data_IF_028611853738
#
_entry.id   IF_028611853738
#
_cell.length_a   1.000
_cell.length_b   1.000
_cell.length_c   1.000
_cell.angle_alpha   90.00
_cell.angle_beta   90.00
_cell.angle_gamma   90.00
#
_symmetry.space_group_name_H-M   'P 1'
#
loop_
_entity.id
_entity.type
_entity.pdbx_description
1 polymer ?
#
# COMPACT_ATOMS: atom_id res chain seq x y z
N UNK A 1 1.98 11.89 -2.62
CA UNK A 1 0.24 11.57 -2.34
C UNK A 1 -0.83 12.17 -2.92
N UNK A 2 -1.32 13.43 -2.47
CA UNK A 2 -2.10 14.41 -3.36
C UNK A 2 -2.06 14.72 -4.79
N UNK A 3 -0.63 14.77 -5.34
CA UNK A 3 -0.67 14.96 -7.05
C UNK A 3 -1.14 13.55 -7.35
N UNK A 4 -1.21 12.20 -6.81
CA UNK A 4 -1.44 10.92 -7.00
C UNK A 4 -3.50 11.16 -7.54
N UNK A 5 -3.02 11.40 -8.84
CA UNK A 5 -4.68 11.75 -9.07
C UNK A 5 -5.21 10.65 -9.45
N UNK A 6 -4.81 8.79 -9.57
CA UNK A 6 -5.22 7.67 -9.38
C UNK A 6 -5.76 7.61 -8.58
N UNK A 7 -4.51 7.66 -7.13
CA UNK A 7 -5.08 7.27 -5.73
C UNK A 7 -6.08 7.89 -5.34
N UNK A 8 -6.36 9.53 -5.15
CA UNK A 8 -7.09 10.40 -4.58
C UNK A 8 -8.43 10.06 -5.67
N UNK A 9 -8.51 10.38 -6.78
CA UNK A 9 -9.37 10.21 -8.19
C UNK A 9 -10.63 9.15 -7.21
N UNK A 10 -9.76 8.00 -7.09
CA UNK A 10 -10.69 6.41 -6.89
C UNK A 10 -11.28 6.39 -5.54
N UNK A 11 -10.61 7.06 -4.21
CA UNK A 11 -11.57 7.15 -3.17
C UNK A 11 -12.42 8.30 -3.45
N UNK A 12 -12.06 8.99 -3.50
CA UNK A 12 -12.86 10.15 -3.91
C UNK A 12 -14.51 9.81 -4.51
N UNK A 13 -13.97 8.83 -5.80
CA UNK A 13 -15.60 8.11 -6.95
C UNK A 13 -16.29 7.17 -6.03
N UNK A 14 -15.27 6.33 -5.12
CA UNK A 14 -15.75 5.50 -4.02
C UNK A 14 -16.18 5.82 -3.36
N UNK A 15 -16.41 7.14 -2.49
CA UNK A 15 -17.20 7.37 -1.56
C UNK A 15 -18.11 8.26 -2.18
N UNK A 16 -18.24 9.33 -3.17
CA UNK A 16 -19.16 10.33 -3.45
C UNK A 16 -20.36 9.45 -4.22
N UNK A 17 -19.70 8.45 -4.84
CA UNK A 17 -20.58 7.68 -6.37
C UNK A 17 -21.37 6.91 -5.08
N UNK A 18 -21.07 6.45 -4.05
CA UNK A 18 -21.93 5.79 -2.83
C UNK A 18 -22.30 6.62 -1.59
N UNK A 19 -22.49 7.30 -1.89
CA UNK A 19 -22.53 8.99 -0.43
C UNK A 19 -23.86 8.04 0.04
N UNK A 20 -24.92 7.68 -0.47
CA UNK A 20 -26.25 6.58 0.25
C UNK A 20 -25.35 5.78 1.42
N UNK A 21 -24.29 5.44 1.62
CA UNK A 21 -23.65 4.51 2.72
C UNK A 21 -22.89 5.87 3.51
N UNK A 22 -22.79 6.72 3.28
CA UNK A 22 -22.23 7.47 4.13
C UNK A 22 -23.27 8.49 4.57
N UNK A 23 -24.32 8.53 4.49
CA UNK A 23 -25.09 9.32 4.94
C UNK A 23 -25.79 9.28 5.52
N UNK A 24 -25.06 9.94 6.88
CA UNK A 24 -25.83 10.32 8.31
C UNK A 24 -24.95 8.83 9.54
N UNK A 25 -24.00 8.93 8.57
CA UNK A 25 -22.67 7.64 8.94
C UNK A 25 -21.44 8.33 9.85
N UNK A 26 -21.14 7.68 10.82
CA UNK A 26 -19.88 8.11 12.00
C UNK A 26 -18.58 6.99 10.86
N UNK A 27 -18.21 7.77 10.42
CA UNK A 27 -16.64 7.31 9.78
C UNK A 27 -15.53 7.73 10.77
N UNK A 28 -14.71 6.45 10.52
CA UNK A 28 -13.21 6.70 11.15
C UNK A 28 -12.11 6.93 10.00
N UNK A 29 -10.96 7.74 9.97
CA UNK A 29 -10.28 8.30 8.61
C UNK A 29 -8.31 7.63 9.55
N UNK A 30 -8.33 6.43 9.21
CA UNK A 30 -7.35 5.97 9.67
C UNK A 30 -6.08 6.34 8.96
N UNK A 31 -5.30 7.16 9.66
CA UNK A 31 -3.76 7.52 9.05
C UNK A 31 -4.67 8.91 8.29
N UNK A 32 -5.38 9.72 8.74
CA UNK A 32 -5.66 10.70 8.23
C UNK A 32 -5.16 11.47 7.20
N UNK A 33 -3.85 11.86 7.61
CA UNK A 33 -3.01 12.42 6.80
C UNK A 33 -3.56 14.50 7.09
N UNK A 34 -3.55 14.71 5.76
CA UNK A 34 -4.12 16.04 5.47
C UNK A 34 -5.61 16.16 5.25
N UNK A 35 -6.35 15.32 5.65
CA UNK A 35 -7.74 14.95 5.75
C UNK A 35 -8.50 14.88 4.94
N UNK A 36 -7.74 14.53 3.86
CA UNK A 36 -8.50 14.88 2.37
C UNK A 36 -9.75 13.79 2.06
N UNK A 37 -9.55 12.43 2.99
CA UNK A 37 -10.68 11.16 2.63
C UNK A 37 -11.62 11.51 3.50
N UNK A 38 -11.33 12.39 5.04
CA UNK A 38 -12.71 12.58 5.65
C UNK A 38 -12.87 13.93 5.20
N UNK A 39 -12.37 14.60 4.13
CA UNK A 39 -13.81 15.78 3.94
C UNK A 39 -14.31 15.10 2.78
N UNK A 40 -13.95 14.06 1.91
CA UNK A 40 -14.86 13.26 0.75
C UNK A 40 -16.05 12.45 1.70
N UNK A 41 -15.93 12.06 2.77
CA UNK A 41 -16.43 11.62 3.57
C UNK A 41 -17.89 12.47 4.19
N UNK A 42 -17.53 13.60 4.71
CA UNK A 42 -17.87 15.08 4.88
C UNK A 42 -19.09 15.64 3.81
N UNK A 43 -18.56 15.22 2.46
CA UNK A 43 -19.23 15.74 1.76
C UNK A 43 -20.35 15.04 0.98
N UNK A 44 -19.91 13.45 1.19
CA UNK A 44 -20.92 11.89 0.78
C UNK A 44 -22.12 12.58 2.09
N UNK A 45 -22.09 13.20 3.37
CA UNK A 45 -22.62 13.61 3.73
C UNK A 45 -22.97 12.81 5.19
N UNK A 46 -21.33 12.17 5.87
CA UNK A 46 -21.17 11.57 6.78
C UNK A 46 -21.67 12.59 7.77
N UNK A 47 -22.41 12.44 8.72
CA UNK A 47 -22.84 12.78 10.13
C UNK A 47 -21.92 13.33 11.19
N UNK A 48 -20.51 12.46 10.74
CA UNK A 48 -19.33 13.13 11.69
C UNK A 48 -18.19 12.09 11.25
N UNK A 49 -16.62 12.34 11.20
CA UNK A 49 -15.63 12.07 10.77
C UNK A 49 -14.43 12.07 11.86
N UNK A 50 -14.14 10.78 12.52
CA UNK A 50 -13.12 10.72 13.31
C UNK A 50 -11.71 10.67 12.67
N UNK A 51 -10.89 11.36 12.67
CA UNK A 51 -9.72 11.59 11.48
C UNK A 51 -8.66 10.56 12.72
N UNK A 52 -7.48 10.15 12.56
CA UNK A 52 -6.41 9.66 13.49
C UNK A 52 -5.48 10.03 12.75
N UNK A 53 -4.22 10.36 13.11
CA UNK A 53 -2.73 11.00 12.69
C UNK A 53 -2.05 10.59 13.52
N UNK A 54 -1.06 10.29 13.35
CA UNK A 54 0.26 10.61 14.61
C UNK A 54 1.36 11.68 14.48
N UNK A 55 1.36 11.98 13.29
CA UNK A 55 2.30 12.65 12.55
C UNK A 55 2.00 14.52 12.14
N UNK A 56 2.76 15.47 12.69
CA UNK A 56 2.26 17.05 12.63
C UNK A 56 1.28 17.50 11.70
N UNK A 57 1.21 17.08 10.61
CA UNK A 57 0.44 16.93 9.28
C UNK A 57 -1.41 17.49 9.82
N UNK A 58 -1.57 16.55 10.95
CA UNK A 58 -3.08 17.09 11.65
C UNK A 58 -2.87 18.25 12.09
N UNK A 59 -2.14 19.22 12.43
CA UNK A 59 -1.86 20.53 12.19
C UNK A 59 -2.65 21.29 10.93
N UNK A 60 -2.05 20.90 10.01
CA UNK A 60 -2.63 21.24 8.56
C UNK A 60 -4.11 20.79 8.39
N UNK A 61 -4.32 19.45 8.64
CA UNK A 61 -5.58 19.66 8.61
C UNK A 61 -6.74 19.71 9.29
N UNK A 62 -6.49 20.87 10.78
CA UNK A 62 -7.66 21.01 10.86
C UNK A 62 -7.46 22.22 10.59
N UNK A 63 -6.24 23.23 10.00
CA UNK A 63 -6.38 24.47 9.45
C UNK A 63 -7.15 24.28 8.15
N UNK A 64 -7.54 23.19 7.00
CA UNK A 64 -7.94 22.87 5.91
C UNK A 64 -9.16 23.06 6.22
N UNK A 65 -9.68 21.89 7.31
CA UNK A 65 -10.98 21.52 8.26
C UNK A 65 -11.92 22.70 8.16
N UNK A 66 -10.94 23.89 8.85
CA UNK A 66 -11.64 25.41 8.81
C UNK A 66 -11.83 26.18 7.92
N UNK A 67 -10.95 26.54 7.21
CA UNK A 67 -10.78 26.98 6.16
C UNK A 67 -11.95 25.97 4.95
N UNK A 68 -12.38 25.30 4.45
CA UNK A 68 -13.40 24.64 3.79
C UNK A 68 -14.61 24.83 4.62
N UNK A 69 -15.18 25.37 5.62
CA UNK A 69 -16.21 25.39 5.99
C UNK A 69 -16.78 23.88 6.81
N UNK A 70 -16.04 23.21 6.82
CA UNK A 70 -16.65 22.13 7.86
C UNK A 70 -16.75 21.65 9.15
N UNK A 71 -16.84 23.05 9.91
CA UNK A 71 -17.13 23.09 11.53
C UNK A 71 -16.63 21.83 12.23
N UNK A 72 -17.07 21.49 13.08
CA UNK A 72 -17.64 20.14 14.12
C UNK A 72 -17.96 18.90 13.48
N UNK A 73 -18.07 18.85 12.24
CA UNK A 73 -17.97 17.65 11.37
C UNK A 73 -17.18 16.81 10.74
N UNK A 74 -15.96 17.21 11.32
CA UNK A 74 -14.79 16.23 11.84
C UNK A 74 -13.97 16.67 13.05
N UNK A 75 -13.59 15.75 13.81
CA UNK A 75 -12.33 15.51 14.95
C UNK A 75 -10.99 14.80 14.53
N UNK A 76 -10.28 15.48 14.39
CA UNK A 76 -8.57 14.76 14.38
C UNK A 76 -8.26 14.75 15.81
N UNK A 77 -7.68 13.37 15.91
CA UNK A 77 -7.18 13.06 16.69
C UNK A 77 -5.77 12.89 16.87
N UNK A 78 -4.53 13.60 17.52
CA UNK A 78 -3.74 13.37 17.57
C UNK A 78 -2.86 11.80 18.46
N UNK A 79 -2.44 10.81 17.33
CA UNK A 79 -1.83 9.83 17.80
C UNK A 79 -1.69 8.73 17.30
N UNK A 80 -1.37 7.84 17.89
CA UNK A 80 -1.19 6.53 17.44
C UNK A 80 -2.73 5.87 17.63
N UNK A 81 -3.08 5.48 16.75
CA UNK A 81 -4.87 4.54 16.91
C UNK A 81 -4.83 3.51 18.30
N UNK A 82 -3.56 2.76 18.02
CA UNK A 82 -3.70 1.80 19.42
C UNK A 82 -3.75 2.34 20.70
N UNK A 83 -3.28 3.67 20.58
CA UNK A 83 -3.21 5.21 22.18
C UNK A 83 -4.12 5.85 22.19
N UNK A 84 -5.17 5.54 20.93
CA UNK A 84 -6.24 6.59 21.31
C UNK A 84 -7.70 5.85 21.96
N UNK A 85 -8.58 6.72 22.48
CA UNK A 85 -10.05 6.75 22.49
C UNK A 85 -10.86 7.47 21.78
N UNK A 86 -11.74 6.86 21.19
CA UNK A 86 -12.59 7.69 20.29
C UNK A 86 -14.00 7.92 21.16
N UNK A 87 -14.39 9.14 20.93
CA UNK A 87 -15.38 9.39 21.87
C UNK A 87 -17.00 9.16 21.56
N UNK A 88 -16.71 7.82 20.94
CA UNK A 88 -17.95 6.80 20.39
C UNK A 88 -17.54 5.38 20.55
N UNK A 89 -18.43 4.65 20.54
CA UNK A 89 -18.10 3.28 21.26
C UNK A 89 -17.81 2.22 19.70
N UNK A 90 -18.21 2.95 18.90
CA UNK A 90 -18.39 2.69 17.16
C UNK A 90 -18.67 3.38 16.43
N UNK A 91 -18.06 2.95 15.32
CA UNK A 91 -18.09 3.56 14.06
C UNK A 91 -18.90 3.19 12.59
N UNK A 92 -19.43 3.45 11.68
CA UNK A 92 -20.39 2.92 10.55
C UNK A 92 -19.47 2.37 9.87
N UNK A 93 -18.14 3.31 9.33
CA UNK A 93 -17.45 3.04 8.17
C UNK A 93 -15.89 3.37 8.41
N UNK A 94 -14.75 2.64 8.41
CA UNK A 94 -13.55 2.80 8.65
C UNK A 94 -13.12 3.37 6.52
N UNK A 95 -12.60 4.00 6.44
CA UNK A 95 -11.47 4.71 5.24
C UNK A 95 -9.97 5.02 5.87
N UNK A 96 -9.18 4.34 5.01
CA UNK A 96 -7.99 4.51 5.01
C UNK A 96 -7.20 4.06 3.89
N UNK A 97 -5.37 4.63 3.28
CA UNK A 97 -5.16 4.80 2.29
C UNK A 97 -3.64 3.90 3.41
N UNK A 98 -3.86 2.49 3.39
CA UNK A 98 -3.13 1.91 4.34
C UNK A 98 -1.74 1.16 3.29
N UNK A 99 -2.34 1.26 1.93
CA UNK A 99 -1.53 0.83 1.02
C UNK A 99 -0.04 1.16 1.21
N UNK A 100 0.99 0.02 1.30
CA UNK A 100 2.68 0.58 0.91
C UNK A 100 3.06 -0.20 -0.48
N UNK A 101 4.48 0.18 -0.73
CA UNK A 101 5.10 -0.44 -1.55
C UNK A 101 5.02 -1.79 -1.27
N UNK A 102 4.98 -2.62 -2.35
CA UNK A 102 4.79 -4.52 -3.33
C UNK A 102 3.46 -4.32 -1.87
N UNK A 103 2.19 -3.70 -1.76
CA UNK A 103 1.43 -3.88 -1.08
C UNK A 103 1.40 -3.71 0.21
N UNK A 104 2.41 -4.78 1.41
CA UNK A 104 2.66 -4.62 2.58
C UNK A 104 4.12 -4.01 3.06
N UNK A 105 4.71 -3.46 2.11
CA UNK A 105 5.68 -3.08 3.08
C UNK A 105 5.51 -1.60 3.65
N UNK A 106 5.70 -1.11 4.94
CA UNK A 106 5.50 -0.24 5.61
C UNK A 106 3.85 0.34 5.28
N UNK A 107 2.99 -0.69 5.17
CA UNK A 107 1.63 -0.53 4.98
C UNK A 107 0.74 -0.74 6.70
N UNK A 108 -0.42 0.13 6.79
CA UNK A 108 -1.05 0.43 8.21
C UNK A 108 -1.87 -0.53 8.23
N UNK A 109 -2.15 -1.75 7.33
CA UNK A 109 -3.33 -2.70 7.50
C UNK A 109 -3.09 -2.95 8.71
N UNK A 110 -2.19 -3.57 9.50
CA UNK A 110 -2.10 -4.01 10.74
C UNK A 110 -2.85 -3.09 12.01
N UNK A 111 -2.46 -1.79 11.70
CA UNK A 111 -3.45 -0.55 12.36
C UNK A 111 -4.99 -0.70 12.14
N UNK A 112 -4.86 -0.95 10.77
CA UNK A 112 -6.43 -0.78 10.39
C UNK A 112 -7.38 -1.87 10.96
N UNK A 113 -6.77 -2.79 10.94
CA UNK A 113 -7.33 -4.18 11.42
C UNK A 113 -7.61 -4.02 13.15
N UNK A 114 -6.50 -3.23 13.29
CA UNK A 114 -6.76 -3.03 15.14
C UNK A 114 -8.30 -2.00 15.41
N UNK A 115 -8.53 -1.06 14.44
CA UNK A 115 -9.40 -0.04 14.64
C UNK A 115 -10.91 -0.89 13.95
N UNK A 116 -10.48 -1.94 13.00
CA UNK A 116 -11.87 -2.20 13.31
C UNK A 116 -12.27 -3.17 13.88
N UNK A 117 -11.31 -3.87 14.51
CA UNK A 117 -11.76 -4.84 15.85
C UNK A 117 -11.41 -4.23 16.83
N UNK A 118 -11.67 -3.02 16.89
CA UNK A 118 -11.90 -1.96 18.31
C UNK A 118 -13.69 -0.94 18.03
N UNK A 119 -13.20 -0.71 16.85
CA UNK A 119 -14.61 0.23 16.90
C UNK A 119 -15.62 0.10 15.20
N UNK A 120 -15.16 -1.08 14.26
CA UNK A 120 -16.30 -0.99 13.50
C UNK A 120 -16.84 -1.95 14.14
N UNK A 121 -18.30 -1.40 13.56
CA UNK A 121 -20.39 -2.17 13.76
C UNK A 121 -19.86 -3.95 13.42
N UNK A 122 -19.87 -4.92 13.92
CA UNK A 122 -19.52 -6.46 13.07
C UNK A 122 -20.31 -6.41 12.67
N UNK A 123 -21.78 -6.14 12.36
CA UNK A 123 -22.99 -6.78 11.73
C UNK A 123 -23.28 -5.51 10.18
N UNK A 124 -22.78 -4.50 10.36
CA UNK A 124 -23.04 -3.46 9.24
C UNK A 124 -21.64 -3.49 8.97
N UNK A 125 -20.81 -3.02 9.45
CA UNK A 125 -19.70 -1.84 9.21
C UNK A 125 -19.04 -2.27 7.75
N UNK A 126 -18.33 -1.37 7.17
CA UNK A 126 -17.75 -0.96 5.87
C UNK A 126 -16.19 -0.93 6.46
N UNK A 127 -15.73 -1.19 5.24
CA UNK A 127 -14.02 -0.80 5.47
C UNK A 127 -14.02 -0.30 3.69
N UNK A 128 -13.23 0.90 3.49
CA UNK A 128 -12.77 1.61 2.16
C UNK A 128 -11.35 1.08 1.79
N UNK A 129 -10.57 0.80 1.44
CA UNK A 129 -10.69 -0.53 0.33
C UNK A 129 -11.05 -1.53 1.26
N UNK A 130 -11.56 -2.24 0.87
CA UNK A 130 -12.27 -3.58 1.61
C UNK A 130 -11.73 -5.28 1.01
N UNK A 131 -11.07 -5.11 -0.12
CA UNK A 131 -10.43 -5.76 -0.94
C UNK A 131 -8.65 -5.23 -1.40
N UNK A 132 -8.07 -6.32 -1.72
CA UNK A 132 -6.81 -5.53 -2.33
C UNK A 132 -6.24 -7.12 -2.70
N UNK A 133 -5.39 -7.11 -4.20
CA UNK A 133 -4.84 -8.29 -4.93
C UNK A 133 -3.27 -7.63 -5.12
N UNK A 134 -2.47 -8.60 -5.02
CA UNK A 134 -0.93 -8.61 -5.61
C UNK A 134 -1.25 -9.22 -6.36
N UNK A 135 -0.47 -8.95 -7.46
CA UNK A 135 -0.20 -9.72 -8.67
C UNK A 135 1.29 -9.18 -8.91
N UNK A 136 2.17 -10.49 -9.84
CA UNK A 136 3.80 -10.74 -10.49
C UNK A 136 3.40 -11.16 -11.95
N UNK A 137 4.22 -10.18 -12.84
CA UNK A 137 4.50 -10.60 -13.79
C UNK A 137 6.06 -10.84 -13.89
N UNK A 138 6.50 -11.69 -15.02
CA UNK A 138 7.99 -11.30 -15.47
C UNK A 138 8.62 -10.10 -16.10
N UNK A 139 9.39 -9.28 -16.10
CA UNK A 139 9.84 -8.42 -17.47
C UNK A 139 11.12 -8.67 -17.90
N UNK A 140 11.45 -8.07 -19.16
CA UNK A 140 12.45 -8.14 -19.78
C UNK A 140 13.62 -6.85 -19.09
N UNK A 141 14.68 -6.55 -18.62
CA UNK A 141 14.92 -5.30 -18.20
C UNK A 141 16.56 -5.61 -17.91
N UNK A 142 17.33 -6.09 -19.18
CA UNK A 142 18.78 -6.55 -19.24
C UNK A 142 19.22 -4.99 -19.33
N UNK A 143 18.65 -3.85 -20.14
CA UNK A 143 19.47 -2.77 -20.48
C UNK A 143 19.56 -2.03 -18.64
N UNK A 144 18.60 -1.73 -17.77
CA UNK A 144 18.41 -1.27 -16.72
C UNK A 144 19.35 -1.99 -16.11
N UNK A 145 19.25 -2.93 -15.66
CA UNK A 145 20.24 -4.00 -15.27
C UNK A 145 21.36 -3.86 -15.49
N UNK A 146 21.61 -4.11 -16.85
CA UNK A 146 23.37 -3.76 -16.81
C UNK A 146 23.87 -2.43 -16.69
N UNK A 147 22.44 -1.38 -16.67
CA UNK A 147 23.03 -0.36 -15.97
C UNK A 147 23.75 0.03 -14.43
N UNK A 148 22.86 -0.46 -13.50
CA UNK A 148 22.29 -0.14 -12.56
C UNK A 148 23.31 -1.34 -11.51
N UNK A 149 23.20 -2.55 -12.10
CA UNK A 149 24.31 -3.55 -11.61
C UNK A 149 25.75 -4.10 -12.60
N UNK A 150 25.73 -3.80 -13.57
CA UNK A 150 26.46 -3.79 -14.15
C UNK A 150 27.63 -2.58 -13.86
N UNK A 151 27.33 -1.23 -13.79
CA UNK A 151 28.44 -0.17 -12.87
C UNK A 151 29.47 -0.80 -11.90
N UNK A 152 28.74 -1.30 -10.96
CA UNK A 152 29.55 -1.98 -9.96
C UNK A 152 30.89 -2.79 -10.32
N UNK A 153 30.63 -3.74 -11.44
CA UNK A 153 32.13 -4.27 -12.09
C UNK A 153 33.18 -3.63 -12.08
N UNK A 154 33.31 -1.97 -12.38
CA UNK A 154 34.35 -1.14 -12.29
C UNK A 154 34.12 0.50 -12.50
N UNK A 155 34.02 0.46 -11.27
CA UNK A 155 33.37 2.19 -10.66
C UNK A 155 35.41 2.86 -10.61
N UNK A 156 35.53 3.34 -11.63
CA UNK A 156 36.93 3.83 -11.78
C UNK A 156 38.06 3.59 -11.97
N UNK A 157 38.02 2.03 -12.48
CA UNK A 157 39.18 1.23 -12.01
C UNK A 157 39.33 0.20 -10.96
N UNK A 158 38.08 0.62 -10.15
CA UNK A 158 38.08 -0.21 -9.04
C UNK A 158 37.33 -1.28 -8.98
N UNK A 159 37.63 -2.27 -8.71
CA UNK A 159 36.18 -3.91 -8.59
C UNK A 159 35.39 -3.41 -7.25
N UNK A 160 33.86 -3.39 -7.63
CA UNK A 160 33.19 -2.80 -6.42
C UNK A 160 32.03 -4.28 -6.79
N UNK A 161 32.47 -5.62 -6.91
CA UNK A 161 31.58 -6.86 -7.53
C UNK A 161 30.56 -7.20 -6.38
N UNK A 162 31.08 -6.82 -4.98
CA UNK A 162 31.06 -7.29 -3.98
C UNK A 162 29.22 -6.44 -3.91
N UNK A 163 29.67 -5.25 -4.21
CA UNK A 163 27.85 -4.57 -3.97
C UNK A 163 27.14 -4.92 -4.73
N UNK A 164 27.81 -5.21 -6.11
CA UNK A 164 26.80 -6.00 -6.91
C UNK A 164 25.74 -6.79 -6.02
N UNK A 165 26.58 -8.00 -5.50
CA UNK A 165 25.50 -9.05 -4.46
C UNK A 165 24.72 -8.05 -3.80
N UNK A 166 24.93 -7.08 -3.35
CA UNK A 166 23.99 -6.35 -1.87
C UNK A 166 22.75 -6.09 -3.01
N UNK A 167 23.24 -5.19 -4.20
CA UNK A 167 22.16 -4.59 -5.06
C UNK A 167 20.97 -5.50 -5.63
N UNK A 168 21.36 -6.99 -5.89
CA UNK A 168 20.58 -8.06 -6.22
C UNK A 168 19.41 -8.47 -5.55
N UNK A 169 20.17 -8.21 -3.80
CA UNK A 169 19.40 -8.42 -3.17
C UNK A 169 17.67 -7.64 -2.41
N UNK A 170 18.17 -6.35 -3.05
CA UNK A 170 16.88 -5.50 -3.07
C UNK A 170 16.00 -5.24 -3.91
N UNK A 171 14.92 -5.40 -3.24
CA UNK A 171 13.93 -4.74 -4.37
C UNK A 171 13.82 -3.44 -4.95
N UNK A 172 13.30 -3.04 -6.34
CA UNK A 172 13.53 -1.95 -6.64
C UNK A 172 12.10 -1.53 -6.89
N UNK A 173 11.84 -0.39 -6.09
CA UNK A 173 10.96 0.17 -6.79
C UNK A 173 10.81 1.92 -7.80
N UNK A 174 10.45 1.04 -8.82
CA UNK A 174 10.24 1.94 -10.14
C UNK A 174 9.31 1.64 -10.99
N UNK A 175 8.90 1.91 -11.92
CA UNK A 175 7.66 2.18 -12.91
C UNK A 175 8.12 1.36 -14.18
N UNK A 176 7.60 0.02 -14.03
CA UNK A 176 8.13 -0.75 -15.53
C UNK A 176 6.79 -0.26 -16.92
N UNK A 177 7.98 -0.42 -17.54
CA UNK A 177 7.26 0.11 -19.01
C UNK A 177 6.00 -0.91 -19.38
N UNK A 178 5.03 -0.67 -20.35
CA UNK A 178 4.35 -1.70 -20.19
C UNK A 178 4.78 -2.80 -21.57
N UNK A 179 5.70 -2.50 -22.57
CA UNK A 179 6.49 -3.29 -23.87
C UNK A 179 7.46 -4.22 -22.40
N UNK A 180 8.09 -3.72 -21.27
CA UNK A 180 9.06 -4.58 -20.95
C UNK A 180 8.16 -5.77 -20.20
N UNK A 181 6.53 -5.73 -20.10
CA UNK A 181 6.47 -6.75 -19.35
C UNK A 181 6.17 -8.56 -20.39
N UNK A 182 6.82 -9.51 -19.94
CA UNK A 182 7.27 -10.58 -20.88
C UNK A 182 6.23 -11.97 -20.55
N UNK A 183 5.72 -11.45 -19.39
CA UNK A 183 4.28 -12.82 -19.38
C UNK A 183 3.17 -12.24 -19.03
N UNK A 184 1.99 -13.01 -18.97
CA UNK A 184 1.03 -12.82 -17.82
C UNK A 184 0.64 -12.38 -16.55
N UNK A 185 0.28 -11.52 -15.85
CA UNK A 185 0.03 -11.62 -14.65
C UNK A 185 -0.24 -12.85 -13.57
N UNK A 186 0.30 -13.05 -12.56
CA UNK A 186 0.08 -14.21 -12.08
C UNK A 186 -0.66 -13.41 -10.39
N UNK A 187 -1.88 -13.59 -10.23
CA UNK A 187 -2.84 -13.49 -8.29
C UNK A 187 -1.57 -14.18 -7.69
N UNK A 188 -0.47 -13.19 -6.75
CA UNK A 188 -0.16 -13.74 -5.32
C UNK A 188 -0.15 -13.76 -4.04
N UNK A 189 -1.71 -12.77 -4.10
CA UNK A 189 -2.06 -12.52 -3.10
C UNK A 189 -3.31 -12.21 -2.88
N UNK A 190 -4.29 -12.41 -2.12
CA UNK A 190 -5.71 -11.41 -1.58
C UNK A 190 -5.93 -11.47 -0.79
N UNK A 191 -5.96 -10.02 -0.02
CA UNK A 191 -6.35 -9.60 1.16
C UNK A 191 -7.27 -9.08 0.97
N UNK A 192 -8.68 -9.48 2.19
CA UNK A 192 -9.79 -9.10 1.90
C UNK A 192 -9.55 -8.33 3.73
N UNK A 193 -9.92 -6.90 3.77
CA UNK A 193 -10.01 -6.08 5.08
C UNK A 193 -10.95 -6.68 6.12
N UNK A 194 -11.70 -7.43 5.49
CA UNK A 194 -12.63 -7.91 6.39
C UNK A 194 -11.88 -9.64 7.15
N UNK A 195 -11.10 -10.31 6.38
CA UNK A 195 -10.47 -11.10 6.26
C UNK A 195 -8.83 -11.28 5.94
N UNK A 196 -8.15 -10.88 7.11
CA UNK A 196 -7.09 -11.65 7.83
C UNK A 196 -5.76 -10.72 7.73
N UNK A 197 -4.87 -10.65 9.23
CA UNK A 197 -3.25 -10.61 9.48
C UNK A 197 -2.90 -11.82 8.97
N UNK A 198 -3.31 -12.74 9.08
CA UNK A 198 -2.39 -14.27 8.91
C UNK A 198 -2.31 -14.51 6.83
N UNK A 199 -3.21 -13.87 6.16
CA UNK A 199 -3.30 -14.24 5.14
C UNK A 199 -2.20 -13.57 4.45
N UNK A 200 -2.06 -12.01 4.96
CA UNK A 200 -0.83 -10.99 4.74
C UNK A 200 0.67 -11.58 5.04
N UNK A 201 0.84 -12.08 5.81
CA UNK A 201 1.85 -12.82 6.57
C UNK A 201 1.84 -14.06 5.77
N UNK A 202 1.41 -14.97 5.34
CA UNK A 202 1.53 -16.43 4.50
C UNK A 202 1.95 -15.56 3.15
N UNK A 203 1.18 -14.37 2.55
CA UNK A 203 1.58 -13.78 1.65
C UNK A 203 2.77 -13.17 0.89
N UNK A 204 3.55 -12.41 2.44
CA UNK A 204 4.56 -12.06 2.17
C UNK A 204 5.43 -13.16 2.32
N UNK A 205 5.14 -13.91 2.71
CA UNK A 205 5.77 -14.99 3.03
C UNK A 205 6.37 -16.12 1.39
N UNK A 206 4.96 -16.15 0.89
CA UNK A 206 4.68 -16.64 -0.42
C UNK A 206 5.74 -15.60 -1.59
N UNK A 207 5.52 -14.73 -1.70
CA UNK A 207 6.22 -13.85 -2.76
C UNK A 207 7.64 -13.73 -2.15
N UNK A 208 8.03 -14.09 -1.27
CA UNK A 208 9.39 -14.06 -1.30
C UNK A 208 9.87 -15.56 -1.52
N UNK A 209 8.98 -16.56 -1.40
CA UNK A 209 9.32 -17.89 -1.73
C UNK A 209 9.17 -17.80 -3.24
N UNK A 210 8.17 -17.30 -4.11
CA UNK A 210 8.09 -17.14 -5.19
C UNK A 210 9.52 -16.14 -6.42
N UNK A 211 9.93 -15.79 -5.44
CA UNK A 211 10.94 -14.56 -5.87
C UNK A 211 12.38 -15.93 -5.34
N UNK A 212 12.57 -16.41 -4.51
CA UNK A 212 13.65 -17.30 -4.34
C UNK A 212 13.48 -18.31 -5.23
N UNK A 213 12.27 -18.90 -6.08
CA UNK A 213 12.02 -20.03 -7.02
C UNK A 213 12.26 -19.51 -8.39
N UNK A 214 12.27 -18.06 -8.42
CA UNK A 214 12.50 -17.53 -9.83
C UNK A 214 14.19 -17.45 -9.90
N UNK A 215 14.77 -16.93 -8.41
CA UNK A 215 16.46 -17.22 -8.60
C UNK A 215 16.93 -18.49 -8.85
N UNK A 216 16.17 -19.33 -8.64
CA UNK A 216 16.64 -21.03 -8.60
C UNK A 216 16.34 -20.77 -10.22
N UNK A 217 16.03 -20.55 -10.07
CA UNK A 217 15.31 -21.12 -11.91
C UNK A 217 16.49 -20.35 -13.16
N UNK A 218 16.37 -19.00 -12.44
CA UNK A 218 17.64 -18.60 -13.46
C UNK A 218 19.06 -18.97 -13.37
N UNK A 219 19.32 -19.33 -11.84
CA UNK A 219 20.75 -19.77 -12.23
C UNK A 219 20.74 -20.93 -12.32
N UNK A 220 19.27 -21.99 -12.73
CA UNK A 220 19.33 -23.59 -13.81
C UNK A 220 20.10 -23.36 -14.53
N UNK A 221 19.47 -22.24 -15.31
CA UNK A 221 19.49 -21.81 -16.94
C UNK A 221 20.70 -21.48 -17.12
N UNK A 222 21.75 -20.59 -16.49
CA UNK A 222 22.97 -19.71 -16.86
C UNK A 222 23.90 -21.49 -16.74
N UNK A 223 23.57 -22.07 -15.54
CA UNK A 223 24.64 -23.18 -15.25
C UNK A 223 24.19 -24.29 -17.05
N UNK A 224 22.89 -24.55 -17.27
CA UNK A 224 22.28 -25.35 -18.66
C UNK A 224 23.48 -24.38 -19.73
N UNK A 225 23.36 -23.30 -20.50
CA UNK A 225 23.76 -22.39 -20.97
C UNK A 225 25.31 -22.23 -21.28
N UNK A 226 25.92 -22.46 -19.73
CA UNK A 226 27.75 -22.74 -19.39
C UNK A 226 27.95 -24.10 -19.89
N UNK A 227 27.17 -25.56 -19.71
CA UNK A 227 27.42 -26.40 -20.28
C UNK A 227 27.56 -26.91 -21.31
N UNK A 228 27.01 -26.36 -22.40
CA UNK A 228 26.75 -26.13 -23.81
C UNK A 228 28.01 -25.68 -24.84
N UNK A 229 28.86 -24.34 -23.84
CA UNK A 229 29.44 -23.82 -24.23
C UNK A 229 30.80 -24.61 -23.93
N UNK A 230 30.81 -25.64 -23.35
CA UNK A 230 32.65 -26.43 -23.14
C UNK A 230 32.41 -27.62 -23.85
N UNK A 231 31.22 -27.96 -24.63
CA UNK A 231 31.61 -28.97 -25.46
C UNK A 231 31.60 -28.77 -27.38
N UNK A 232 32.31 -27.46 -27.61
CA UNK A 232 32.60 -27.03 -28.90
C UNK A 232 34.60 -26.61 -28.67
#
# INVERSE_FOLDING_TARGET
MIKDSVRTSCYQRAILSNAHLFRDKVVLDVGSGTGILSFFAVQAGAKHVYGIECSEIITIAERLKRDNGFGDRITFLRGRAEEIELPVSSVDIIVSEWMGYCLLYEAMLDTVLFCRDKWLKKETGIILPDKAFLYLAAIEDAEYKEEKVGYWNNVYGLDFSYVKNCIMEEPIVDTVEESAVATTAARILVTAAAAAAAAARAAAAAAARAVAAARAAAGAGARAAAGQQRQQ
#
